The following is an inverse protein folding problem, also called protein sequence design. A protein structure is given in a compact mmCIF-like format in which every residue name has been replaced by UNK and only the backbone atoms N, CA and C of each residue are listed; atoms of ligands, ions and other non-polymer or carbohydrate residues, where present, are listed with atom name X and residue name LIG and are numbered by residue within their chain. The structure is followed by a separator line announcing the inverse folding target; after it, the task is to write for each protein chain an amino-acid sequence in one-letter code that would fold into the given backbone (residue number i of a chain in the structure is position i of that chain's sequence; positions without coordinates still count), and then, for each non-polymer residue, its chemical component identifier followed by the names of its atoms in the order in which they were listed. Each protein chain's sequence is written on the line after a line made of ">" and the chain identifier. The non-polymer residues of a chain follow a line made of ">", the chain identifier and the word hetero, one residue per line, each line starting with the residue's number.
data_IF_737213242331
#
_entry.id   IF_737213242331
#
_cell.length_a   1.000
_cell.length_b   1.000
_cell.length_c   1.000
_cell.angle_alpha   90.00
_cell.angle_beta   90.00
_cell.angle_gamma   90.00
#
_symmetry.space_group_name_H-M   'P 1'
#
loop_
_entity.id
_entity.type
_entity.pdbx_description
1 polymer ?
#
# COMPACT_ATOMS: atom_id res chain seq x y z
N UNK A 1 -24.60 7.43 -7.04
CA UNK A 1 -23.04 7.48 -7.50
C UNK A 1 -22.33 6.89 -6.04
N UNK A 2 -21.84 5.70 -6.52
CA UNK A 2 -21.19 5.21 -5.20
C UNK A 2 -19.69 5.86 -4.90
N UNK A 3 -19.68 6.82 -3.91
CA UNK A 3 -18.39 7.61 -3.51
C UNK A 3 -17.80 6.07 -3.17
N UNK A 4 -16.75 5.52 -3.84
CA UNK A 4 -15.93 4.45 -3.75
C UNK A 4 -14.77 5.58 -2.66
N UNK A 5 -14.63 5.08 -1.21
CA UNK A 5 -13.71 5.47 -0.89
C UNK A 5 -11.81 5.20 -1.37
N UNK A 6 -11.98 5.52 -2.73
CA UNK A 6 -10.80 5.30 -3.30
C UNK A 6 -9.79 5.97 -3.16
N UNK A 7 -9.69 7.18 -2.32
CA UNK A 7 -8.45 7.97 -2.15
C UNK A 7 -8.11 7.29 -1.01
N UNK A 8 -8.04 7.07 0.08
CA UNK A 8 -7.43 6.42 1.22
C UNK A 8 -6.80 5.05 1.14
N UNK A 9 -7.43 4.26 -0.18
CA UNK A 9 -7.60 2.94 -0.45
C UNK A 9 -6.44 2.83 -0.61
N UNK A 10 -5.50 3.63 -1.53
CA UNK A 10 -4.36 3.26 -2.17
C UNK A 10 -2.85 3.77 -2.02
N UNK A 11 -1.63 3.46 -2.05
CA UNK A 11 -0.39 2.97 -1.66
C UNK A 11 0.13 3.90 -3.21
N UNK A 12 0.54 4.93 -3.05
CA UNK A 12 1.29 5.84 -4.41
C UNK A 12 3.00 5.44 -4.29
N UNK A 13 3.16 4.33 -5.16
CA UNK A 13 4.41 3.83 -4.59
C UNK A 13 5.51 4.88 -5.51
N UNK A 14 5.15 5.88 -6.01
CA UNK A 14 6.33 6.91 -6.38
C UNK A 14 6.10 8.06 -5.34
N UNK A 15 5.63 8.19 -3.89
CA UNK A 15 5.41 9.32 -2.99
C UNK A 15 6.31 8.36 -1.89
N UNK A 16 7.50 9.08 -1.65
CA UNK A 16 7.94 8.79 -0.89
C UNK A 16 7.55 8.32 0.43
N UNK A 17 6.87 9.50 0.78
CA UNK A 17 6.28 9.72 2.41
C UNK A 17 5.24 8.81 2.68
N UNK A 18 3.89 8.49 1.44
CA UNK A 18 3.05 7.50 1.41
C UNK A 18 4.12 5.84 2.01
N UNK A 19 4.67 5.17 1.19
CA UNK A 19 5.67 4.65 1.17
C UNK A 19 5.96 4.54 2.66
N UNK A 20 6.65 5.58 2.97
CA UNK A 20 7.15 5.60 4.63
C UNK A 20 6.44 5.77 5.23
N UNK A 21 4.85 6.11 5.19
CA UNK A 21 3.60 6.04 5.76
C UNK A 21 3.45 4.49 5.88
N UNK A 22 3.11 3.64 4.81
CA UNK A 22 2.79 2.51 4.97
C UNK A 22 3.93 1.62 5.47
N UNK A 23 5.05 1.56 5.12
CA UNK A 23 5.55 0.55 5.92
C UNK A 23 5.59 0.55 7.10
N UNK A 24 5.44 1.87 7.87
CA UNK A 24 5.25 1.95 9.70
C UNK A 24 4.35 1.22 9.89
N UNK A 25 3.18 1.72 9.25
CA UNK A 25 1.79 0.95 9.84
C UNK A 25 1.76 -0.57 9.33
N UNK A 26 2.37 -1.63 7.95
CA UNK A 26 2.27 -2.57 8.05
C UNK A 26 4.14 -3.19 8.65
N UNK A 27 4.93 -2.39 9.76
CA UNK A 27 5.63 -3.00 10.26
C UNK A 27 7.01 -3.77 9.53
N UNK A 28 7.16 -2.86 8.21
CA UNK A 28 7.66 -3.69 6.70
C UNK A 28 9.12 -2.09 6.84
N UNK A 29 9.58 -2.83 5.64
CA UNK A 29 10.42 -1.66 4.82
C UNK A 29 9.58 -1.16 3.50
N UNK A 30 10.11 0.38 3.61
CA UNK A 30 9.73 0.72 2.37
C UNK A 30 9.86 0.38 0.55
N UNK A 31 11.28 -0.10 0.84
CA UNK A 31 11.57 -1.29 -0.36
C UNK A 31 10.53 -2.44 -0.84
N UNK A 32 9.59 -3.22 0.68
CA UNK A 32 8.84 -4.36 0.86
C UNK A 32 7.33 -3.97 0.31
N UNK A 33 7.34 -2.17 0.70
CA UNK A 33 5.78 -1.80 0.04
C UNK A 33 6.11 -1.87 -1.41
N UNK A 34 7.30 -1.01 -1.90
CA UNK A 34 7.13 -1.17 -3.24
C UNK A 34 6.84 -2.28 -4.00
N UNK A 35 7.88 -3.47 -3.60
CA UNK A 35 7.51 -4.80 -3.89
C UNK A 35 6.42 -5.49 -3.99
N UNK A 36 5.63 -5.24 -3.21
CA UNK A 36 4.31 -5.79 -2.48
C UNK A 36 3.13 -4.50 -3.75
N UNK A 37 3.05 -3.57 -3.83
CA UNK A 37 2.52 -2.87 -4.77
C UNK A 37 2.95 -3.28 -6.28
N UNK A 38 4.26 -3.82 -6.79
CA UNK A 38 4.61 -4.10 -8.07
C UNK A 38 3.63 -5.64 -8.36
N UNK A 39 3.69 -6.48 -6.88
CA UNK A 39 3.03 -7.54 -7.40
C UNK A 39 1.45 -7.57 -6.96
N UNK A 40 0.83 -7.28 -6.44
CA UNK A 40 -0.76 -6.72 -5.81
C UNK A 40 -1.23 -5.59 -6.38
N UNK A 41 -0.58 -4.70 -6.50
CA UNK A 41 -1.46 -3.28 -7.61
C UNK A 41 -1.14 -2.11 -6.01
N UNK A 42 -1.35 -1.48 -6.38
CA UNK A 42 -1.26 -0.02 -5.04
C UNK A 42 -2.70 -0.17 -4.16
N UNK A 43 -3.68 -1.49 -4.00
CA UNK A 43 -4.53 -1.41 -3.42
C UNK A 43 -3.94 -1.82 -1.99
N UNK A 44 -4.43 -0.53 -0.65
CA UNK A 44 -3.56 -1.26 0.55
C UNK A 44 -4.51 -2.42 0.98
N UNK A 45 -5.43 -2.81 0.66
CA UNK A 45 -5.94 -4.23 1.02
C UNK A 45 -5.57 -4.79 0.67
N UNK A 46 -4.87 -4.84 -0.88
CA UNK A 46 -4.21 -5.91 -1.86
C UNK A 46 -2.85 -6.23 -0.53
N UNK A 47 -2.26 -5.21 -0.40
CA UNK A 47 -0.48 -5.00 0.33
C UNK A 47 -0.93 -5.94 1.48
N UNK A 48 -1.70 -5.15 2.13
CA UNK A 48 -2.32 -6.10 3.65
C UNK A 48 -2.37 -7.29 3.82
N UNK A 49 -2.94 -7.98 2.57
CA UNK A 49 -3.51 -9.14 1.87
C UNK A 49 -1.83 -9.67 2.23
N UNK A 50 -0.98 -9.66 1.24
CA UNK A 50 -0.02 -9.63 0.76
C UNK A 50 1.03 -10.13 1.98
N UNK A 51 1.24 -9.27 3.24
CA UNK A 51 1.85 -9.46 4.28
C UNK A 51 1.08 -10.24 5.32
N UNK A 52 -0.09 -10.44 5.64
CA UNK A 52 -0.90 -11.18 6.16
C UNK A 52 -0.98 -12.49 6.02
N UNK A 53 0.46 -13.01 5.73
CA UNK A 53 0.82 -15.13 4.93
C UNK A 53 1.18 -15.69 6.21
#
# INVERSE_FOLDING_TARGET
>A
MNQDGRDDSKIDSNDASEVQYAAKKFGVTPKEIKDAVAQVGSSRAAVEKYFKK
#
